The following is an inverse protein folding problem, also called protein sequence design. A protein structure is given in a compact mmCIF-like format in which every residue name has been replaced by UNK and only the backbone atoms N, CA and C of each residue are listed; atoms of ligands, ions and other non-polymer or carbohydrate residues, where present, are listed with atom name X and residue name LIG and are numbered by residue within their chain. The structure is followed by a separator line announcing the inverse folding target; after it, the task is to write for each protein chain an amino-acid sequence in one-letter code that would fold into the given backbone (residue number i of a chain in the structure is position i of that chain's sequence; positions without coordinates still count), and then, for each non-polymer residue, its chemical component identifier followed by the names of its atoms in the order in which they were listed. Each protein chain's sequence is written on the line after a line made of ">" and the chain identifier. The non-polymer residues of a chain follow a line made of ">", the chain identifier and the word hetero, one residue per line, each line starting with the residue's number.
data_IF_769263385206
#
_entry.id   IF_769263385206
#
_cell.length_a   1.000
_cell.length_b   1.000
_cell.length_c   1.000
_cell.angle_alpha   90.00
_cell.angle_beta   90.00
_cell.angle_gamma   90.00
#
_symmetry.space_group_name_H-M   'P 1'
#
loop_
_entity.id
_entity.type
_entity.pdbx_description
1 polymer ?
#
# COMPACT_ATOMS: atom_id res chain seq x y z
N UNK A 1 13.93 7.02 21.74
CA UNK A 1 12.49 6.79 21.48
C UNK A 1 12.55 6.17 19.89
N UNK A 2 11.58 4.44 19.96
CA UNK A 2 10.95 4.39 18.58
C UNK A 2 9.95 5.43 18.24
N UNK A 3 10.51 5.70 16.87
CA UNK A 3 9.83 6.31 15.98
C UNK A 3 8.71 5.13 14.80
N UNK A 4 7.82 6.10 14.20
CA UNK A 4 7.15 4.91 13.26
C UNK A 4 7.86 4.63 12.32
N UNK A 5 8.67 5.92 12.03
CA UNK A 5 10.33 4.94 10.79
C UNK A 5 10.12 3.90 11.23
N UNK A 6 10.56 3.90 12.45
CA UNK A 6 12.03 2.36 12.58
C UNK A 6 10.62 1.24 13.02
N UNK A 7 9.26 1.25 12.34
CA UNK A 7 8.70 0.21 12.12
C UNK A 7 8.68 -0.54 10.64
N UNK A 8 9.40 -2.49 11.10
CA UNK A 8 9.35 -2.54 9.55
C UNK A 8 8.36 -2.88 8.57
N UNK A 9 7.10 -2.77 9.19
CA UNK A 9 5.76 -2.53 7.91
C UNK A 9 5.20 -1.14 7.44
N UNK A 10 5.43 -0.49 8.45
CA UNK A 10 5.78 1.51 7.81
C UNK A 10 6.65 1.37 6.52
N UNK A 11 8.25 0.56 7.23
CA UNK A 11 9.31 0.33 6.07
C UNK A 11 8.96 0.00 4.87
N UNK A 12 8.41 -1.34 4.46
CA UNK A 12 8.17 -1.79 3.76
C UNK A 12 7.24 -1.17 2.63
N UNK A 13 5.67 -0.69 3.17
CA UNK A 13 4.69 0.13 2.68
C UNK A 13 5.76 1.63 2.03
N UNK A 14 6.42 1.60 2.73
CA UNK A 14 7.46 3.13 2.17
C UNK A 14 8.15 2.74 0.99
N UNK A 15 8.34 1.97 1.11
CA UNK A 15 9.47 0.84 -0.17
C UNK A 15 8.08 0.66 -1.48
N UNK A 16 7.17 -0.18 -1.37
CA UNK A 16 6.14 -0.16 -1.88
C UNK A 16 5.22 0.88 -2.85
N UNK A 17 5.32 1.76 -1.84
CA UNK A 17 4.93 2.81 -2.48
C UNK A 17 5.53 3.92 -3.42
N UNK A 18 6.88 3.90 -3.33
CA UNK A 18 8.08 4.05 -3.97
C UNK A 18 7.91 3.76 -5.19
N UNK A 19 7.98 2.48 -5.51
CA UNK A 19 7.71 2.20 -6.48
C UNK A 19 6.58 2.58 -7.30
N UNK A 20 5.41 2.54 -6.70
CA UNK A 20 4.20 2.98 -7.48
C UNK A 20 4.47 4.55 -7.54
N UNK A 21 5.06 5.27 -6.82
CA UNK A 21 4.90 6.69 -7.43
C UNK A 21 5.78 6.70 -8.49
N UNK A 22 7.21 6.14 -9.01
CA UNK A 22 7.87 6.15 -10.06
C UNK A 22 7.21 5.77 -11.59
N UNK A 23 6.06 5.47 -11.36
CA UNK A 23 5.03 5.34 -12.64
C UNK A 23 4.89 6.59 -13.15
N UNK A 24 4.71 6.33 -14.82
CA UNK A 24 4.23 7.69 -15.37
C UNK A 24 2.47 8.12 -14.66
N UNK A 25 2.35 8.97 -14.85
CA UNK A 25 0.53 10.10 -14.64
C UNK A 25 0.25 10.09 -15.57
N UNK A 26 0.21 8.94 -16.87
CA UNK A 26 -0.73 9.39 -18.18
C UNK A 26 -1.92 8.22 -18.34
N UNK A 27 -1.99 7.47 -16.87
CA UNK A 27 -3.40 6.94 -16.79
C UNK A 27 -3.93 7.43 -15.52
N UNK A 28 -5.11 7.61 -15.77
CA UNK A 28 -6.19 7.95 -14.76
C UNK A 28 -5.94 6.76 -13.18
N UNK A 29 -6.30 5.54 -14.05
CA UNK A 29 -6.32 4.64 -13.19
C UNK A 29 -4.87 4.58 -11.98
N UNK A 30 -4.30 4.68 -12.42
CA UNK A 30 -2.43 4.85 -12.01
C UNK A 30 -2.02 5.97 -10.90
N UNK A 31 -3.02 6.78 -11.53
CA UNK A 31 -3.39 8.21 -10.55
C UNK A 31 -4.14 7.93 -9.07
N UNK A 32 -4.85 7.27 -9.45
CA UNK A 32 -5.87 6.57 -8.51
C UNK A 32 -5.37 5.47 -7.60
N UNK A 33 -4.04 4.67 -7.97
CA UNK A 33 -3.50 3.78 -7.60
C UNK A 33 -2.61 5.03 -6.48
N UNK A 34 -1.80 5.13 -7.04
CA UNK A 34 -0.75 5.99 -6.49
C UNK A 34 -1.66 7.06 -5.01
N UNK A 35 -2.38 7.58 -5.39
CA UNK A 35 -3.12 8.40 -4.00
C UNK A 35 -3.54 7.70 -3.52
N UNK A 36 -4.33 6.45 -3.41
CA UNK A 36 -4.95 5.25 -2.88
C UNK A 36 -3.38 4.24 -1.55
N UNK A 37 -2.08 3.90 -2.27
CA UNK A 37 -1.17 4.15 -1.99
C UNK A 37 -0.59 4.86 -0.88
N UNK A 38 -0.20 5.76 -1.49
CA UNK A 38 0.07 6.98 -0.39
C UNK A 38 -1.26 7.43 0.24
N UNK A 39 -1.95 6.81 0.79
CA UNK A 39 -3.03 6.45 1.58
C UNK A 39 -3.03 5.29 2.71
N UNK A 40 -2.73 4.48 2.00
CA UNK A 40 -2.59 3.09 2.60
C UNK A 40 -1.03 3.29 3.55
N UNK A 41 -0.27 4.05 3.14
CA UNK A 41 1.35 4.44 3.86
C UNK A 41 1.03 4.98 4.69
N UNK A 42 0.09 6.08 5.01
CA UNK A 42 0.01 7.19 5.58
C UNK A 42 -1.22 6.32 6.93
N UNK A 43 -2.03 5.65 6.84
CA UNK A 43 -3.06 4.64 7.97
C UNK A 43 -2.16 3.56 8.52
N UNK A 44 -1.01 3.04 7.25
CA UNK A 44 -0.02 2.17 8.18
C UNK A 44 0.77 2.73 9.42
N UNK A 45 1.13 4.14 9.20
CA UNK A 45 1.58 5.02 9.67
C UNK A 45 1.10 5.21 11.20
N UNK A 46 -0.37 5.47 11.18
CA UNK A 46 -1.24 5.78 11.69
C UNK A 46 -1.97 4.59 12.79
N UNK A 47 -1.48 3.49 12.36
CA UNK A 47 -1.72 2.63 13.02
C UNK A 47 -0.59 2.18 13.82
N UNK A 48 0.50 2.19 13.71
CA UNK A 48 1.62 1.19 13.85
C UNK A 48 2.04 2.67 14.77
N UNK A 49 1.84 3.80 15.11
CA UNK A 49 1.97 4.88 16.10
C UNK A 49 1.03 4.90 17.32
N UNK A 50 -0.14 4.29 17.00
CA UNK A 50 -1.34 4.16 18.87
C UNK A 50 -0.45 3.15 19.56
N UNK A 51 -0.54 3.51 20.62
CA UNK A 51 -0.48 3.21 21.89
C UNK A 51 -1.22 1.71 22.76
N UNK A 52 -2.50 1.85 21.98
CA UNK A 52 -3.76 1.14 22.38
C UNK A 52 -3.45 0.41 21.31
N UNK A 53 -3.05 -1.34 21.23
CA UNK A 53 -3.59 -2.52 20.55
C UNK A 53 -4.86 -2.45 20.32
N UNK A 54 -5.74 -2.20 20.45
CA UNK A 54 -6.61 -2.49 19.94
C UNK A 54 -7.41 -1.51 18.77
N UNK A 55 -6.87 0.17 19.16
CA UNK A 55 -6.97 0.98 18.03
C UNK A 55 -6.04 0.76 17.14
N UNK A 56 -4.43 0.19 17.20
CA UNK A 56 -3.60 -0.31 16.69
C UNK A 56 -4.10 -1.14 15.64
N UNK A 57 -4.77 -2.47 15.52
CA UNK A 57 -5.29 -3.10 14.92
C UNK A 57 -6.70 -3.01 13.90
N UNK A 58 -7.72 -2.21 14.97
CA UNK A 58 -8.38 -1.13 13.95
C UNK A 58 -7.63 -0.58 12.76
N UNK A 59 -7.07 0.10 13.09
CA UNK A 59 -6.33 1.22 12.05
C UNK A 59 -5.61 0.31 10.61
N UNK A 60 -4.66 -0.82 11.18
CA UNK A 60 -4.49 -2.19 10.87
C UNK A 60 -5.41 -2.72 9.68
N UNK A 61 -6.45 -3.24 10.28
CA UNK A 61 -7.54 -3.65 9.43
C UNK A 61 -8.03 -2.76 8.37
N UNK A 62 -7.93 -1.36 8.45
CA UNK A 62 -8.68 -0.31 7.41
C UNK A 62 -7.62 -0.26 6.21
N UNK A 63 -6.60 -0.42 6.92
CA UNK A 63 -5.18 -0.05 5.58
C UNK A 63 -5.39 -1.49 4.55
N UNK A 64 -6.02 -2.70 5.62
CA UNK A 64 -6.05 -3.97 4.30
C UNK A 64 -7.18 -3.22 3.05
N UNK A 65 -8.27 -3.11 4.07
CA UNK A 65 -9.11 -2.34 2.70
C UNK A 65 -8.74 -1.88 1.87
N UNK A 66 -7.88 -0.56 2.03
CA UNK A 66 -7.14 -0.21 0.53
C UNK A 66 -6.21 -0.69 -0.09
N UNK A 67 -5.32 -1.95 1.02
CA UNK A 67 -4.54 -2.60 0.15
C UNK A 67 -5.48 -3.30 -1.41
N UNK A 68 -6.66 -4.22 -0.64
CA UNK A 68 -7.68 -4.85 -1.61
C UNK A 68 -7.97 -3.91 -2.38
N UNK A 69 -8.38 -2.35 -2.67
CA UNK A 69 -8.80 -1.55 -3.71
C UNK A 69 -7.81 -1.11 -4.40
N UNK A 70 -6.37 -1.04 -3.96
CA UNK A 70 -5.16 -1.14 -4.57
C UNK A 70 -4.49 -1.64 -5.42
N UNK A 71 -4.89 -3.35 -4.98
CA UNK A 71 -4.67 -4.49 -6.35
C UNK A 71 -5.49 -4.06 -7.21
N UNK A 72 -6.83 -4.10 -6.77
CA UNK A 72 -7.94 -3.95 -7.81
C UNK A 72 -7.76 -2.60 -8.96
N UNK A 73 -6.89 -1.62 -8.48
CA UNK A 73 -6.77 -0.88 -9.49
C UNK A 73 -5.30 -1.03 -10.28
N UNK A 74 -4.23 -1.89 -9.76
CA UNK A 74 -3.21 -2.16 -10.26
C UNK A 74 -4.00 -3.48 -11.49
N UNK A 75 -4.40 -4.14 -11.10
CA UNK A 75 -5.33 -4.74 -12.03
C UNK A 75 -5.74 -4.48 -13.65
N UNK A 76 -6.87 -3.37 -12.59
CA UNK A 76 -6.95 -2.53 -13.84
C UNK A 76 -6.01 -2.05 -14.70
N UNK A 77 -5.51 -0.92 -14.49
CA UNK A 77 -4.25 -0.54 -15.03
C UNK A 77 -3.28 -1.36 -16.09
N UNK A 78 -3.21 -2.86 -15.76
CA UNK A 78 -2.43 -3.75 -16.14
C UNK A 78 -3.28 -4.17 -17.46
N UNK A 79 -4.55 -4.31 -17.01
CA UNK A 79 -5.35 -4.97 -18.27
C UNK A 79 -6.01 -3.22 -19.26
N UNK A 80 -5.52 -2.53 -18.61
CA UNK A 80 -5.46 -1.06 -20.22
C UNK A 80 -3.98 -1.20 -20.75
N UNK A 81 -3.06 -1.90 -20.41
CA UNK A 81 -1.83 -1.66 -21.05
C UNK A 81 -1.06 -0.93 -20.53
N UNK A 82 -1.38 -0.02 -19.30
CA UNK A 82 -0.51 0.95 -18.54
C UNK A 82 0.70 0.42 -17.59
N UNK A 83 0.71 -0.91 -17.47
CA UNK A 83 1.48 -1.44 -16.69
C UNK A 83 1.82 -2.76 -17.44
N UNK A 84 3.18 -3.36 -17.60
CA UNK A 84 3.77 -4.46 -18.19
C UNK A 84 3.32 -5.61 -17.56
N UNK A 85 3.74 -6.65 -17.43
CA UNK A 85 3.32 -8.10 -16.82
C UNK A 85 4.44 -8.16 -15.00
N UNK A 86 5.66 -7.80 -15.79
CA UNK A 86 6.72 -7.31 -14.93
C UNK A 86 6.68 -6.42 -13.52
N UNK A 87 6.45 -5.37 -13.96
CA UNK A 87 5.84 -4.19 -12.96
C UNK A 87 4.41 -4.09 -12.26
N UNK A 88 3.26 -5.04 -13.13
CA UNK A 88 2.67 -5.51 -12.42
C UNK A 88 2.55 -6.52 -11.46
N UNK A 89 3.34 -7.10 -11.41
CA UNK A 89 3.46 -8.74 -10.93
C UNK A 89 4.29 -8.10 -9.57
N UNK A 90 5.37 -7.35 -9.81
CA UNK A 90 6.00 -6.85 -8.73
C UNK A 90 5.40 -5.94 -7.57
N UNK A 91 4.73 -5.14 -8.08
CA UNK A 91 3.27 -3.82 -7.50
C UNK A 91 2.22 -4.77 -6.60
N UNK A 92 2.19 -6.14 -7.21
CA UNK A 92 1.02 -6.70 -6.87
C UNK A 92 1.16 -7.64 -5.57
N UNK A 93 2.32 -8.58 -6.29
CA UNK A 93 3.18 -9.45 -5.40
C UNK A 93 3.38 -8.08 -3.80
N UNK A 94 4.02 -7.30 -3.76
CA UNK A 94 4.67 -6.26 -2.43
C UNK A 94 3.22 -5.84 -1.94
N UNK A 95 2.15 -5.59 -2.56
CA UNK A 95 0.78 -5.42 -2.18
C UNK A 95 0.61 -6.90 -1.23
N UNK A 96 0.58 -7.50 -1.71
CA UNK A 96 -0.07 -8.70 -0.94
C UNK A 96 1.07 -9.22 0.14
N UNK A 97 1.84 -9.20 0.34
CA UNK A 97 3.08 -9.47 1.25
C UNK A 97 2.59 -8.32 2.19
N UNK A 98 2.05 -7.11 2.36
CA UNK A 98 1.92 -6.27 2.95
C UNK A 98 0.63 -6.47 3.15
N UNK A 99 -0.36 -7.20 2.76
CA UNK A 99 -1.32 -7.55 3.52
C UNK A 99 -1.57 -8.67 4.18
N UNK A 100 -0.84 -9.43 4.20
CA UNK A 100 -0.32 -10.75 4.84
C UNK A 100 0.24 -10.29 5.90
N UNK A 101 0.74 -9.15 6.43
CA UNK A 101 1.54 -8.91 7.78
C UNK A 101 0.13 -7.67 8.27
N UNK A 102 -0.80 -7.63 8.46
CA UNK A 102 -1.60 -6.95 9.03
C UNK A 102 -2.44 -7.82 9.80
N UNK A 103 -2.91 -7.49 11.07
CA UNK A 103 -3.54 -8.47 11.54
C UNK A 103 -4.95 -8.63 10.92
N UNK A 104 -5.80 -9.99 11.44
CA UNK A 104 -6.99 -10.25 10.59
C UNK A 104 -7.95 -9.77 11.76
#
# INVERSE_FOLDING_TARGET
>A
MSTFHDDKLWQEAYTAVLDLCELPDDNEVLVRAKKLGLKTLTTIADGVSRRDRRERDNKLRDAMGLIAGLRSLLSVAWAQEALDDDTFGKLDDAYESLANKLPR
#
